data_IF_950565657727
#
_entry.id   IF_950565657727
#
_cell.length_a   1.000
_cell.length_b   1.000
_cell.length_c   1.000
_cell.angle_alpha   90.00
_cell.angle_beta   90.00
_cell.angle_gamma   90.00
#
_symmetry.space_group_name_H-M   'P 1'
#
loop_
_entity.id
_entity.type
_entity.pdbx_description
1 polymer ?
#
# COMPACT_ATOMS: atom_id res chain seq x y z
N UNK A 1 20.14 -10.33 3.65
CA UNK A 1 19.09 -9.99 2.31
C UNK A 1 18.86 -8.46 3.14
N UNK A 2 18.47 -7.70 1.82
CA UNK A 2 18.09 -6.48 2.38
C UNK A 2 16.28 -6.15 2.10
N UNK A 3 15.58 -5.85 2.86
CA UNK A 3 14.22 -5.42 2.93
C UNK A 3 14.14 -3.99 2.08
N UNK A 4 13.43 -3.85 1.68
CA UNK A 4 12.14 -2.52 1.59
C UNK A 4 10.36 -2.38 2.25
N UNK A 5 10.32 -1.74 3.12
CA UNK A 5 8.53 -1.69 3.74
C UNK A 5 8.15 -0.69 3.04
N UNK A 6 7.01 -0.53 2.87
CA UNK A 6 6.02 0.32 1.88
C UNK A 6 4.79 0.35 3.25
N UNK A 7 4.62 1.82 3.36
CA UNK A 7 3.72 2.01 4.10
C UNK A 7 2.36 2.35 3.76
N UNK A 8 1.56 1.98 4.45
CA UNK A 8 -0.15 1.94 3.77
C UNK A 8 -0.59 3.50 4.14
N UNK A 9 -1.13 4.26 3.20
CA UNK A 9 -1.46 5.71 3.09
C UNK A 9 -2.86 6.04 2.18
N UNK A 10 -2.82 5.08 1.16
CA UNK A 10 -3.76 5.93 -0.07
C UNK A 10 -2.90 6.53 -0.93
N UNK A 11 -3.61 7.88 -1.28
CA UNK A 11 -3.11 8.56 -2.22
C UNK A 11 -1.73 9.22 -1.96
N UNK A 12 -1.28 8.87 -0.79
CA UNK A 12 0.25 9.31 -0.20
C UNK A 12 1.33 8.85 -0.75
N UNK A 13 0.81 7.20 -1.65
CA UNK A 13 1.73 6.32 -1.88
C UNK A 13 3.12 6.82 -3.18
N UNK A 14 2.85 8.18 -3.40
CA UNK A 14 3.34 8.45 -4.67
C UNK A 14 4.92 9.10 -4.08
N UNK A 15 4.76 9.05 -2.73
CA UNK A 15 6.18 9.51 -2.36
C UNK A 15 6.90 8.48 -2.40
N UNK A 16 6.55 7.54 -1.77
CA UNK A 16 7.50 6.14 -1.93
C UNK A 16 7.91 5.85 -3.35
N UNK A 17 7.41 5.99 -4.51
CA UNK A 17 8.10 5.70 -6.03
C UNK A 17 9.32 6.96 -6.22
N UNK A 18 9.09 8.35 -5.16
CA UNK A 18 10.03 9.09 -5.65
C UNK A 18 11.67 8.71 -4.62
N UNK A 19 11.44 8.17 -3.86
CA UNK A 19 12.38 7.87 -2.32
C UNK A 19 12.75 6.16 -3.05
N UNK A 20 12.03 5.58 -3.87
CA UNK A 20 12.30 3.90 -4.04
C UNK A 20 14.05 4.41 -5.73
N UNK A 21 13.12 5.92 -6.42
CA UNK A 21 14.27 6.41 -7.28
C UNK A 21 15.22 6.64 -6.71
N UNK A 22 15.52 7.18 -5.94
CA UNK A 22 16.35 8.20 -5.28
C UNK A 22 17.54 6.75 -4.41
N UNK A 23 16.92 5.60 -3.71
CA UNK A 23 17.79 4.66 -3.13
C UNK A 23 18.29 3.62 -4.40
N UNK A 24 17.66 3.32 -5.37
CA UNK A 24 17.76 2.71 -6.58
C UNK A 24 19.55 3.61 -7.13
N UNK A 25 19.33 4.84 -7.45
CA UNK A 25 20.28 6.06 -7.80
C UNK A 25 21.69 6.17 -6.94
N UNK A 26 20.84 5.21 -5.81
CA UNK A 26 22.17 5.62 -4.46
C UNK A 26 22.94 4.19 -4.62
N UNK A 27 22.35 3.43 -5.39
CA UNK A 27 23.16 1.34 -5.50
C UNK A 27 22.07 0.56 -4.68
N UNK A 28 21.01 1.15 -4.12
CA UNK A 28 20.20 0.07 -2.95
C UNK A 28 19.71 -1.03 -4.55
N UNK A 29 20.15 -2.03 -3.94
CA UNK A 29 19.33 -3.18 -4.59
C UNK A 29 18.60 -4.09 -3.05
N UNK A 30 17.41 -4.08 -3.54
CA UNK A 30 16.41 -5.17 -2.13
C UNK A 30 15.98 -6.58 -3.16
N UNK A 31 16.27 -7.28 -2.34
CA UNK A 31 16.07 -8.40 -2.65
C UNK A 31 14.60 -9.23 -2.17
N UNK A 32 13.86 -8.37 -1.34
CA UNK A 32 12.42 -8.24 -1.09
C UNK A 32 11.69 -7.12 -0.81
N UNK A 33 10.34 -6.84 -1.08
CA UNK A 33 10.18 -5.48 -1.22
C UNK A 33 8.49 -5.78 -0.62
N UNK A 34 8.13 -5.62 0.86
CA UNK A 34 6.59 -6.00 1.28
C UNK A 34 6.24 -4.74 1.73
N UNK A 35 4.64 -4.27 0.98
CA UNK A 35 3.92 -3.08 1.49
C UNK A 35 2.62 -3.73 1.80
N UNK A 36 1.79 -2.34 2.21
CA UNK A 36 0.75 -2.71 2.88
C UNK A 36 -0.60 -1.75 2.21
N UNK A 37 -1.43 -1.96 1.97
CA UNK A 37 -2.55 -1.32 1.11
C UNK A 37 -1.77 -0.34 -0.10
N UNK A 38 -1.97 0.88 -0.68
CA UNK A 38 -0.80 1.40 -1.60
C UNK A 38 0.76 1.04 -1.67
N UNK A 39 0.89 0.45 -0.50
CA UNK A 39 2.07 0.05 -0.47
C UNK A 39 2.32 -0.87 -0.66
N UNK A 40 1.49 -2.01 -1.25
CA UNK A 40 1.22 -3.24 -1.88
C UNK A 40 0.76 -3.42 -3.45
N UNK A 41 0.26 -2.24 -3.59
CA UNK A 41 0.23 -1.86 -5.02
C UNK A 41 1.98 -1.33 -5.65
N UNK A 42 2.21 -0.62 -4.79
CA UNK A 42 3.78 0.04 -5.18
C UNK A 42 4.46 -1.09 -5.23
N UNK A 43 4.74 -1.65 -3.98
CA UNK A 43 5.64 -2.77 -4.00
C UNK A 43 5.46 -3.76 -5.24
N UNK A 44 4.01 -4.71 -5.82
CA UNK A 44 4.05 -5.09 -7.14
C UNK A 44 5.07 -4.61 -8.27
N UNK A 45 4.42 -3.55 -8.67
CA UNK A 45 4.84 -2.63 -9.33
C UNK A 45 6.70 -2.55 -9.48
N UNK A 46 6.86 -1.99 -7.93
CA UNK A 46 8.70 -2.00 -7.96
C UNK A 46 9.78 -3.86 -8.16
N UNK A 47 8.52 -4.65 -7.56
CA UNK A 47 9.21 -6.14 -7.50
C UNK A 47 8.93 -6.86 -8.93
N UNK A 48 8.14 -6.47 -9.91
CA UNK A 48 8.23 -6.38 -11.38
C UNK A 48 9.09 -5.70 -12.37
N UNK A 49 9.29 -4.75 -11.37
CA UNK A 49 10.96 -3.80 -12.29
C UNK A 49 10.13 -2.60 -13.39
N UNK A 50 8.49 -2.13 -12.53
CA UNK A 50 8.20 -0.90 -13.55
C UNK A 50 7.97 0.23 -12.76
N UNK A 51 9.19 0.77 -12.03
CA UNK A 51 9.20 2.05 -11.29
C UNK A 51 8.98 3.43 -12.11
N UNK A 52 8.68 3.03 -13.48
CA UNK A 52 8.34 4.15 -14.10
C UNK A 52 6.98 4.25 -14.49
N UNK A 53 6.28 3.47 -14.95
CA UNK A 53 4.87 3.34 -15.17
C UNK A 53 4.65 3.30 -13.51
N UNK A 54 4.96 2.91 -12.61
CA UNK A 54 3.84 3.64 -11.38
C UNK A 54 3.88 4.65 -11.01
N UNK A 55 5.33 5.67 -11.45
CA UNK A 55 5.53 6.81 -11.44
C UNK A 55 4.23 7.74 -12.54
N UNK A 56 4.19 7.29 -13.55
CA UNK A 56 3.26 7.51 -14.55
C UNK A 56 1.54 7.04 -14.01
N UNK A 57 1.86 6.36 -13.46
CA UNK A 57 0.20 5.93 -12.50
C UNK A 57 0.06 6.81 -12.02
N UNK A 58 0.61 7.48 -11.06
CA UNK A 58 0.75 8.76 -9.95
C UNK A 58 0.43 9.98 -10.53
N UNK A 59 1.66 10.16 -11.76
CA UNK A 59 1.15 11.46 -12.41
C UNK A 59 0.41 11.65 -13.43
N UNK A 60 -0.81 10.73 -13.24
CA UNK A 60 -1.40 11.20 -14.44
C UNK A 60 -3.24 10.54 -13.67
N UNK A 61 -3.35 9.99 -12.38
CA UNK A 61 -4.79 9.02 -12.03
C UNK A 61 -5.15 10.83 -11.38
N UNK A 62 -6.35 10.72 -11.63
CA UNK A 62 -7.17 11.10 -10.78
C UNK A 62 -8.40 10.36 -9.73
N UNK A 63 -8.78 10.88 -8.62
CA UNK A 63 -10.04 9.68 -8.18
C UNK A 63 -11.30 9.87 -8.83
N UNK A 64 -11.68 10.14 -10.26
CA UNK A 64 -12.50 9.78 -11.00
C UNK A 64 -12.10 8.76 -11.90
N UNK A 65 -10.81 8.52 -11.82
CA UNK A 65 -10.57 6.89 -12.96
C UNK A 65 -10.95 5.80 -11.92
N UNK A 66 -10.78 6.11 -10.33
CA UNK A 66 -10.83 4.99 -9.96
C UNK A 66 -12.24 5.07 -8.82
N UNK A 67 -12.39 5.60 -8.50
CA UNK A 67 -13.87 5.78 -7.75
C UNK A 67 -15.28 6.49 -8.61
N UNK A 68 -16.45 5.96 -8.17
CA UNK A 68 -17.54 6.75 -8.72
C UNK A 68 -18.12 8.26 -8.50
N UNK A 69 -19.03 8.99 -8.66
CA UNK A 69 -19.46 10.23 -8.29
C UNK A 69 -20.36 9.41 -6.92
N UNK A 70 -20.88 8.92 -6.42
CA UNK A 70 -21.67 8.38 -5.25
C UNK A 70 -20.73 8.36 -4.50
N UNK A 71 -19.11 8.09 -4.63
CA UNK A 71 -18.20 7.35 -3.63
C UNK A 71 -17.62 8.68 -2.91
N UNK A 72 -17.55 9.69 -4.10
CA UNK A 72 -16.71 10.84 -3.50
C UNK A 72 -17.40 11.17 -1.93
N UNK A 73 -18.63 11.08 -1.67
CA UNK A 73 -19.37 11.49 -0.36
C UNK A 73 -18.66 10.81 1.02
N UNK A 74 -18.60 9.45 0.88
CA UNK A 74 -17.67 8.72 1.73
C UNK A 74 -16.28 8.61 1.86
N UNK A 75 -15.65 9.32 0.77
CA UNK A 75 -14.24 9.23 0.47
C UNK A 75 -13.97 10.64 1.48
N UNK A 76 -14.93 11.70 1.20
CA UNK A 76 -14.48 12.67 1.89
C UNK A 76 -14.70 13.07 3.34
N UNK A 77 -15.32 12.07 4.04
CA UNK A 77 -15.71 11.69 5.67
C UNK A 77 -14.63 10.78 5.65
N UNK A 78 -13.96 9.80 5.10
CA UNK A 78 -13.05 9.47 5.96
C UNK A 78 -11.58 10.23 5.72
N UNK A 79 -11.42 11.51 4.52
CA UNK A 79 -10.21 12.53 4.59
C UNK A 79 -10.62 13.10 6.15
N UNK A 80 -11.97 13.35 6.85
CA UNK A 80 -11.94 14.01 7.15
C UNK A 80 -11.29 13.60 8.66
N UNK A 81 -12.14 12.15 9.03
CA UNK A 81 -11.95 11.14 9.98
C UNK A 81 -10.37 10.41 10.55
N UNK A 82 -9.95 10.45 9.18
CA UNK A 82 -8.49 10.04 9.24
C UNK A 82 -7.34 11.10 9.63
N UNK A 83 -8.05 12.59 9.47
CA UNK A 83 -7.01 13.21 9.75
C UNK A 83 -7.28 13.59 11.50
N UNK A 84 -8.25 13.36 11.88
CA UNK A 84 -8.99 13.22 13.51
C UNK A 84 -8.40 12.60 14.11
N UNK A 85 -7.67 11.29 13.85
CA UNK A 85 -7.20 10.01 14.58
C UNK A 85 -8.56 9.18 15.01
N UNK A 86 -9.87 9.54 14.49
CA UNK A 86 -10.82 8.83 15.63
C UNK A 86 -11.52 7.81 15.06
N UNK A 87 -10.36 6.55 15.44
CA UNK A 87 -10.82 5.29 15.40
C UNK A 87 -12.02 4.98 15.39
N UNK A 88 -13.08 5.58 16.65
CA UNK A 88 -14.24 5.33 17.12
C UNK A 88 -15.44 5.78 16.08
N UNK A 89 -15.33 6.81 15.85
CA UNK A 89 -16.14 7.57 14.21
C UNK A 89 -15.72 6.98 12.85
N UNK A 90 -14.60 6.06 13.00
CA UNK A 90 -14.66 5.53 11.66
C UNK A 90 -15.67 4.00 11.77
N UNK A 91 -15.21 3.32 13.01
CA UNK A 91 -15.86 2.32 12.88
C UNK A 91 -17.55 2.07 12.52
N UNK A 92 -18.72 3.05 13.06
CA UNK A 92 -19.57 3.23 12.92
C UNK A 92 -19.67 3.50 11.07
N UNK A 93 -18.91 4.52 10.29
CA UNK A 93 -19.48 4.29 9.04
C UNK A 93 -19.07 3.18 8.26
N UNK A 94 -17.57 2.57 8.83
CA UNK A 94 -17.31 1.22 8.24
C UNK A 94 -18.47 0.25 8.26
N UNK A 95 -19.18 -0.30 9.54
CA UNK A 95 -20.12 -0.75 9.69
C UNK A 95 -21.49 -0.34 8.52
N UNK A 96 -21.84 0.92 8.44
CA UNK A 96 -22.42 1.91 7.55
C UNK A 96 -22.12 0.93 5.90
N UNK A 97 -21.21 1.50 5.61
CA UNK A 97 -20.48 1.02 4.30
C UNK A 97 -20.46 -0.38 4.12
N UNK A 98 -20.01 -1.76 4.79
CA UNK A 98 -20.19 -2.67 4.84
C UNK A 98 -21.69 -3.46 4.38
N UNK A 99 -22.81 -3.22 5.38
CA UNK A 99 -23.91 -3.35 5.42
C UNK A 99 -24.84 -2.69 3.93
N UNK A 100 -24.75 -1.96 2.90
CA UNK A 100 -24.38 -1.78 2.19
C UNK A 100 -23.51 -1.79 1.00
N UNK A 101 -22.91 -3.00 1.31
CA UNK A 101 -21.87 -4.06 0.47
C UNK A 101 -20.71 -2.90 -0.04
N UNK A 102 -20.50 -1.83 0.33
CA UNK A 102 -19.16 -1.26 0.36
C UNK A 102 -18.51 -0.71 -1.04
N UNK A 103 -18.12 0.34 -1.26
CA UNK A 103 -17.24 0.80 -2.43
C UNK A 103 -16.88 -0.18 -3.28
N UNK A 104 -17.01 -0.16 -4.57
CA UNK A 104 -17.06 -1.12 -5.71
C UNK A 104 -15.74 -0.70 -6.01
N UNK A 105 -14.61 -2.13 -6.20
CA UNK A 105 -13.23 -2.21 -5.84
C UNK A 105 -13.04 -2.86 -7.35
N UNK A 106 -13.78 -2.77 -8.49
CA UNK A 106 -13.70 -2.98 -9.84
C UNK A 106 -12.74 -1.71 -10.89
N UNK A 107 -12.96 -0.57 -10.07
CA UNK A 107 -11.87 0.13 -11.36
C UNK A 107 -10.58 -0.42 -10.84
N UNK A 108 -10.47 -0.68 -9.95
CA UNK A 108 -8.87 -0.84 -8.97
C UNK A 108 -8.47 -2.09 -9.21
N UNK A 109 -9.40 -2.99 -9.26
CA UNK A 109 -9.05 -4.23 -9.90
C UNK A 109 -9.04 -4.36 -11.05
N UNK A 110 -9.30 -3.39 -12.27
CA UNK A 110 -8.96 -3.26 -13.35
C UNK A 110 -7.69 -2.17 -13.79
N UNK A 111 -7.36 -1.65 -13.00
CA UNK A 111 -6.00 -0.84 -13.13
C UNK A 111 -4.99 -2.18 -12.66
N UNK A 112 -4.91 -2.48 -11.47
CA UNK A 112 -3.93 -4.04 -11.31
C UNK A 112 -4.48 -4.71 -12.54
N UNK A 113 -5.02 -5.47 -12.95
CA UNK A 113 -4.86 -6.14 -14.33
C UNK A 113 -4.08 -5.35 -15.35
N UNK A 114 -4.26 -4.22 -15.67
CA UNK A 114 -3.49 -3.80 -16.69
C UNK A 114 -1.91 -3.19 -16.33
N UNK A 115 -1.92 -3.27 -15.26
CA UNK A 115 -0.52 -2.79 -14.63
C UNK A 115 0.51 -3.57 -14.32
N UNK A 116 -0.61 -4.73 -13.60
CA UNK A 116 0.03 -5.98 -12.66
C UNK A 116 0.76 -7.12 -13.99
N UNK A 117 1.36 -7.69 -14.40
CA UNK A 117 1.40 -8.70 -15.07
C UNK A 117 1.97 -9.85 -13.87
N UNK A 118 1.39 -11.09 -13.73
CA UNK A 118 1.31 -12.04 -12.87
C UNK A 118 2.50 -12.91 -12.42
N UNK A 119 2.62 -13.38 -13.93
CA UNK A 119 3.84 -14.31 -14.17
C UNK A 119 4.91 -13.30 -14.06
N UNK A 120 5.25 -12.41 -14.54
CA UNK A 120 6.24 -11.47 -14.69
C UNK A 120 6.68 -10.68 -13.27
N UNK A 121 5.67 -10.52 -12.12
CA UNK A 121 6.04 -10.77 -10.77
C UNK A 121 6.11 -11.55 -9.85
N UNK A 122 5.57 -12.84 -10.26
CA UNK A 122 6.18 -14.55 -9.27
C UNK A 122 7.08 -14.98 -10.08
N UNK A 123 8.10 -14.10 -11.03
CA UNK A 123 9.23 -14.65 -12.11
C UNK A 123 10.37 -13.96 -11.26
N UNK A 124 10.07 -12.39 -10.83
CA UNK A 124 11.16 -11.47 -10.37
C UNK A 124 12.05 -12.36 -9.52
N UNK A 125 13.69 -11.58 -9.44
CA UNK A 125 13.87 -11.87 -8.56
C UNK A 125 14.14 -11.60 -7.71
N UNK A 126 13.68 -10.06 -7.52
CA UNK A 126 12.64 -9.75 -6.20
C UNK A 126 11.29 -9.90 -5.66
N UNK A 127 11.81 -10.39 -4.42
CA UNK A 127 10.29 -10.73 -3.62
C UNK A 127 9.14 -10.07 -3.67
N UNK A 128 8.11 -10.33 -3.22
CA UNK A 128 7.18 -9.64 -3.33
C UNK A 128 5.99 -10.07 -1.71
N UNK A 129 5.98 -9.16 -1.36
CA UNK A 129 5.30 -9.14 0.02
C UNK A 129 4.09 -8.15 0.34
N UNK A 130 2.76 -8.89 1.14
CA UNK A 130 2.14 -7.56 1.54
C UNK A 130 1.24 -8.45 2.41
N UNK A 131 0.51 -7.88 3.09
CA UNK A 131 -0.24 -7.99 4.83
C UNK A 131 -2.14 -7.59 4.26
N UNK A 132 -2.56 -8.42 4.39
CA UNK A 132 -4.02 -8.15 4.64
C UNK A 132 -4.73 -8.76 5.91
N UNK A 133 -6.02 -8.31 6.46
CA UNK A 133 -6.71 -9.05 7.43
C UNK A 133 -7.94 -9.88 6.91
N UNK A 134 -8.30 -11.28 7.44
CA UNK A 134 -9.32 -11.70 7.26
C UNK A 134 -10.36 -11.44 8.08
N UNK A 135 -11.24 -11.31 7.54
CA UNK A 135 -12.94 -11.04 8.30
C UNK A 135 -13.75 -12.13 8.38
N UNK A 136 -14.72 -12.03 8.85
CA UNK A 136 -14.59 -11.09 10.60
C UNK A 136 -13.63 -11.48 11.76
N UNK A 137 -12.29 -12.28 11.43
CA UNK A 137 -12.10 -12.99 12.39
C UNK A 137 -10.89 -12.29 12.86
N UNK A 138 -10.30 -11.16 12.12
CA UNK A 138 -9.32 -9.83 12.04
C UNK A 138 -7.86 -10.61 11.94
N UNK A 139 -7.88 -12.27 11.86
CA UNK A 139 -6.49 -12.50 11.30
C UNK A 139 -5.74 -12.16 10.26
N UNK A 140 -4.31 -11.93 10.88
CA UNK A 140 -3.85 -11.07 9.42
C UNK A 140 -3.20 -12.39 8.31
N UNK A 141 -2.99 -12.11 7.42
CA UNK A 141 -2.81 -12.99 6.00
C UNK A 141 -1.16 -12.13 5.83
N UNK A 142 -0.06 -12.54 6.34
CA UNK A 142 1.14 -12.01 5.60
C UNK A 142 1.62 -13.22 4.50
N UNK A 143 1.49 -12.56 3.35
CA UNK A 143 2.01 -13.76 2.27
C UNK A 143 2.49 -12.61 1.49
N UNK A 144 3.40 -13.79 0.91
CA UNK A 144 4.63 -13.82 -0.26
C UNK A 144 4.73 -14.33 -1.94
N UNK A 145 5.31 -14.52 -2.07
CA UNK A 145 5.30 -15.05 -3.90
C UNK A 145 4.75 -16.28 -3.46
N UNK A 146 5.81 -16.88 -2.70
CA UNK A 146 5.93 -18.67 -2.63
C UNK A 146 4.14 -18.99 -2.37
N UNK A 147 3.38 -17.88 -1.82
CA UNK A 147 2.06 -18.57 -1.41
C UNK A 147 1.21 -18.03 -2.39
N UNK A 148 1.51 -17.34 -3.54
CA UNK A 148 0.93 -17.10 -4.45
C UNK A 148 0.66 -17.77 -5.86
N UNK A 149 0.00 -17.46 -6.47
CA UNK A 149 -0.18 -17.87 -8.10
C UNK A 149 -0.61 -17.24 -9.03
N UNK A 150 -0.22 -17.00 -10.25
CA UNK A 150 -0.75 -16.26 -11.14
C UNK A 150 -2.16 -15.86 -11.28
N UNK A 151 -3.40 -17.29 -10.74
CA UNK A 151 -4.42 -16.73 -10.89
C UNK A 151 -4.80 -15.90 -9.61
N UNK A 152 -4.36 -15.64 -8.70
CA UNK A 152 -4.39 -14.82 -7.34
C UNK A 152 -3.86 -14.04 -6.63
N UNK A 153 -2.54 -13.66 -7.29
CA UNK A 153 -1.67 -12.61 -6.92
C UNK A 153 -2.39 -11.16 -6.91
N UNK A 154 -3.32 -11.03 -7.98
CA UNK A 154 -3.85 -9.44 -8.22
C UNK A 154 -4.77 -9.74 -6.68
N UNK A 155 -5.48 -10.59 -6.33
CA UNK A 155 -6.75 -10.85 -5.37
C UNK A 155 -5.75 -10.71 -3.86
N UNK A 156 -4.25 -11.01 -3.76
CA UNK A 156 -3.69 -10.13 -2.50
C UNK A 156 -3.37 -9.14 -2.53
N UNK A 157 -2.57 -8.82 -3.59
CA UNK A 157 -2.58 -7.05 -3.61
C UNK A 157 -3.84 -6.45 -3.58
N UNK A 158 -5.00 -6.71 -3.95
CA UNK A 158 -6.26 -6.10 -3.72
C UNK A 158 -6.83 -6.19 -3.03
N UNK A 159 -7.01 -7.30 -2.01
CA UNK A 159 -6.99 -7.73 -0.39
C UNK A 159 -5.91 -6.53 0.60
N UNK A 160 -4.67 -6.31 0.22
CA UNK A 160 -3.94 -5.64 0.77
C UNK A 160 -4.47 -4.10 0.71
N UNK A 161 -5.12 -4.02 -0.01
CA UNK A 161 -5.97 -2.41 -0.66
C UNK A 161 -7.09 -2.23 -0.63
N UNK A 162 -7.70 -3.29 0.27
CA UNK A 162 -9.23 -2.90 0.28
C UNK A 162 -9.58 -2.53 1.71
N UNK A 163 -9.80 -0.90 2.02
CA UNK A 163 -9.59 0.15 2.62
C UNK A 163 -11.00 -0.16 3.72
N UNK A 164 -10.92 -0.27 4.60
CA UNK A 164 -12.49 -0.62 5.63
C UNK A 164 -13.45 0.64 4.81
N UNK A 165 -14.57 -0.36 4.53
CA UNK A 165 -14.90 0.71 3.79
C UNK A 165 -15.56 0.39 2.28
N UNK A 166 -14.47 -0.25 1.74
CA UNK A 166 -14.73 -0.83 0.28
C UNK A 166 -14.90 -2.34 0.76
N UNK A 167 -15.80 -2.69 -0.35
CA UNK A 167 -15.73 -4.34 -0.73
C UNK A 167 -14.70 -5.11 -0.52
N UNK A 168 -14.96 -6.24 0.54
CA UNK A 168 -13.45 -6.67 1.00
C UNK A 168 -13.64 -7.35 -0.18
N UNK A 169 -12.11 -8.12 -0.08
CA UNK A 169 -11.85 -8.89 -1.42
C UNK A 169 -11.76 -10.53 -1.10
N UNK A 170 -12.29 -11.71 -2.14
CA UNK A 170 -12.05 -12.78 -1.54
C UNK A 170 -11.24 -13.84 -2.10
N UNK A 171 -10.51 -14.40 -1.03
CA UNK A 171 -8.93 -15.50 -1.83
C UNK A 171 -9.88 -16.55 -0.95
N UNK A 172 -9.79 -17.45 -2.02
CA UNK A 172 -10.71 -18.89 -1.68
C UNK A 172 -11.78 -18.68 -1.13
N UNK A 173 -12.06 -19.35 0.25
CA UNK A 173 -13.08 -19.35 0.64
C UNK A 173 -13.19 -18.11 2.00
N UNK A 174 -12.14 -17.15 2.14
CA UNK A 174 -12.29 -16.45 3.21
C UNK A 174 -12.38 -14.35 2.51
N UNK A 175 -12.87 -13.78 3.05
CA UNK A 175 -13.13 -11.88 2.88
C UNK A 175 -11.44 -11.66 3.63
N UNK A 176 -10.64 -10.88 2.95
CA UNK A 176 -9.96 -9.76 3.12
C UNK A 176 -10.01 -8.52 3.49
N UNK A 177 -9.96 -7.66 4.25
CA UNK A 177 -9.49 -6.40 4.33
C UNK A 177 -8.31 -5.98 4.68
N UNK A 178 -8.00 -4.53 4.43
CA UNK A 178 -6.41 -3.83 4.36
C UNK A 178 -5.31 -4.37 5.63
N UNK A 179 -4.36 -4.26 5.21
CA UNK A 179 -3.40 -5.12 5.80
C UNK A 179 -3.10 -3.76 7.52
N UNK A 180 -3.62 -2.45 7.08
CA UNK A 180 -3.39 -1.68 8.16
C UNK A 180 -4.13 -1.58 9.26
N UNK A 181 -4.82 -2.72 9.03
CA UNK A 181 -5.54 -2.77 10.51
C UNK A 181 -5.16 -3.53 11.33
N UNK A 182 -3.91 -4.69 11.09
CA UNK A 182 -2.89 -5.30 11.39
C UNK A 182 -1.57 -4.54 11.59
N UNK A 183 -1.08 -4.13 10.85
CA UNK A 183 0.38 -3.84 10.28
C UNK A 183 0.31 -2.59 9.51
N UNK A 184 0.48 -1.14 9.37
CA UNK A 184 0.56 -0.47 8.08
C UNK A 184 2.00 -0.01 7.41
N UNK A 185 2.90 -0.51 8.21
CA UNK A 185 4.34 -0.48 7.80
C UNK A 185 4.79 -2.06 8.00
N UNK A 186 5.31 -2.62 6.94
CA UNK A 186 5.76 -3.94 7.16
C UNK A 186 6.98 -3.99 7.54
N UNK A 187 7.80 -3.72 8.28
CA UNK A 187 9.51 -3.47 8.55
C UNK A 187 9.94 -4.59 9.04
N UNK A 188 8.70 -5.07 10.58
CA UNK A 188 9.10 -6.10 11.49
C UNK A 188 8.71 -7.76 10.99
N UNK A 189 7.90 -7.66 9.92
CA UNK A 189 7.29 -8.79 8.90
C UNK A 189 8.60 -8.97 7.92
N UNK A 190 9.50 -8.05 7.27
CA UNK A 190 10.86 -8.31 6.29
C UNK A 190 12.16 -8.78 7.41
N UNK A 191 12.05 -8.40 8.75
CA UNK A 191 13.12 -9.02 9.68
C UNK A 191 12.18 -10.77 9.91
N UNK A 192 11.19 -10.74 10.65
CA UNK A 192 10.81 -12.47 10.07
C UNK A 192 10.68 -12.86 8.93
N UNK A 193 10.76 -12.31 7.86
CA UNK A 193 11.36 -12.92 6.61
C UNK A 193 12.91 -13.55 6.30
N UNK A 194 13.46 -12.83 7.12
CA UNK A 194 15.10 -13.15 7.05
C UNK A 194 15.94 -11.97 6.63
N UNK A 195 15.29 -11.23 6.72
CA UNK A 195 16.03 -9.55 6.20
C UNK A 195 16.92 -9.64 7.11
N UNK A 196 18.46 -8.91 6.86
CA UNK A 196 19.85 -8.41 7.77
C UNK A 196 19.23 -6.97 8.06
N UNK A 197 18.72 -6.20 6.75
CA UNK A 197 18.80 -4.64 7.14
C UNK A 197 17.22 -4.58 6.30
N UNK A 198 16.41 -3.20 6.69
CA UNK A 198 15.26 -3.24 6.34
C UNK A 198 14.88 -1.89 6.08
N UNK A 199 14.90 -1.11 5.05
CA UNK A 199 14.44 0.50 4.75
C UNK A 199 13.21 0.65 4.48
N UNK A 200 12.54 1.08 5.44
CA UNK A 200 10.90 1.54 5.98
C UNK A 200 10.62 3.04 5.18
N UNK A 201 9.98 3.16 4.06
CA UNK A 201 9.37 4.20 3.59
C UNK A 201 8.00 4.79 4.01
N UNK A 202 8.20 5.73 5.18
CA UNK A 202 7.16 6.02 5.80
C UNK A 202 5.88 6.94 5.01
N UNK A 203 4.94 7.16 5.16
CA UNK A 203 3.74 7.94 4.80
C UNK A 203 3.33 8.85 5.73
N UNK A 204 3.10 8.82 7.47
CA UNK A 204 2.33 8.73 8.03
C UNK A 204 0.93 8.90 7.98
N UNK A 205 0.95 7.67 7.25
CA UNK A 205 -0.41 6.92 6.93
C UNK A 205 -1.54 6.73 7.93
N UNK A 206 -2.48 5.73 7.73
CA UNK A 206 -3.40 5.72 8.33
C UNK A 206 -3.81 4.53 8.46
N UNK A 207 -3.58 3.65 9.87
CA UNK A 207 -3.49 2.16 10.90
C UNK A 207 -2.62 2.20 11.80
N UNK A 208 -2.67 0.61 12.14
CA UNK A 208 -1.95 0.50 13.23
C UNK A 208 -0.26 0.64 12.72
N UNK A 209 0.75 1.17 13.73
CA UNK A 209 2.42 1.09 13.21
C UNK A 209 2.89 -0.02 14.75
N UNK A 210 3.17 -1.32 14.44
CA UNK A 210 3.99 -2.12 15.51
C UNK A 210 5.24 -1.24 15.87
N UNK A 211 5.56 -1.37 16.96
CA UNK A 211 6.90 -0.78 17.54
C UNK A 211 8.48 -1.42 16.53
N UNK A 212 9.07 -0.57 16.16
CA UNK A 212 10.28 -1.24 15.62
C UNK A 212 10.89 -2.42 16.98
N UNK A 213 11.27 -3.92 16.52
CA UNK A 213 12.09 -4.49 16.87
C UNK A 213 13.21 -4.75 17.12
N UNK A 214 13.99 -4.22 15.92
CA UNK A 214 15.33 -4.27 16.35
C UNK A 214 15.27 -3.11 15.56
N UNK A 215 16.16 -1.57 15.96
CA UNK A 215 16.20 -0.54 15.81
C UNK A 215 17.50 0.43 15.12
N UNK A 216 18.51 -0.99 15.55
CA UNK A 216 19.70 -1.26 14.40
C UNK A 216 19.90 -2.20 13.29
N UNK A 217 18.53 -2.49 12.31
CA UNK A 217 18.23 -3.36 11.25
C UNK A 217 17.74 -2.49 10.74
N UNK A 218 16.51 -1.75 11.34
CA UNK A 218 15.39 -1.01 10.06
C UNK A 218 15.92 0.90 10.12
N UNK A 219 15.82 1.52 9.30
CA UNK A 219 16.16 2.56 8.57
C UNK A 219 15.24 3.00 8.31
N UNK A 220 14.40 3.75 8.60
CA UNK A 220 13.25 5.03 8.34
C UNK A 220 13.37 6.10 7.46
N UNK A 221 12.46 6.42 6.04
CA UNK A 221 12.93 7.60 5.33
C UNK A 221 10.86 8.31 5.48
N UNK A 222 11.27 9.06 6.32
CA UNK A 222 9.94 10.30 6.77
C UNK A 222 9.78 11.52 6.13
N UNK A 223 8.73 11.68 5.06
CA UNK A 223 8.11 12.96 4.47
C UNK A 223 8.88 14.49 5.16
N UNK A 224 9.33 15.00 4.64
CA UNK A 224 9.72 16.65 5.22
C UNK A 224 8.57 17.62 5.53
N UNK A 225 6.96 17.07 4.72
CA UNK A 225 6.46 18.07 4.60
C UNK A 225 5.17 17.08 4.50
N UNK A 226 3.72 17.56 4.63
CA UNK A 226 2.63 16.81 4.71
C UNK A 226 2.22 16.36 3.57
N UNK A 227 1.72 15.31 3.16
CA UNK A 227 1.72 14.41 1.67
C UNK A 227 0.58 14.52 1.44
N UNK A 228 -0.48 15.31 2.07
CA UNK A 228 -1.82 15.90 1.63
C UNK A 228 -2.57 14.63 2.08
N UNK A 229 -3.98 14.38 1.78
CA UNK A 229 -5.15 13.31 1.83
C UNK A 229 -4.87 11.93 1.31
N UNK A 230 -5.50 11.34 2.13
CA UNK A 230 -5.27 9.90 2.13
C UNK A 230 -6.33 9.41 0.75
N UNK A 231 -7.52 9.55 0.75
CA UNK A 231 -8.03 9.58 -0.18
C UNK A 231 -8.52 10.33 -1.57
N UNK A 232 -7.03 11.11 -1.60
CA UNK A 232 -7.74 12.16 -2.41
C UNK A 232 -6.30 11.83 -4.00
N UNK A 233 -6.78 11.49 -4.65
CA UNK A 233 -5.55 11.20 -6.07
C UNK A 233 -5.95 12.25 -6.63
N UNK A 234 -4.55 13.13 -6.71
CA UNK A 234 -4.08 14.62 -7.62
C UNK A 234 -3.50 14.50 -8.50
N UNK A 235 -2.98 14.89 -9.81
CA UNK A 235 -1.90 14.96 -10.17
C UNK A 235 -1.04 15.76 -10.12
N UNK A 236 -1.07 16.76 -9.99
CA UNK A 236 0.20 17.73 -9.39
C UNK A 236 0.34 17.18 -8.13
N UNK A 237 -0.34 17.29 -6.52
CA UNK A 237 -0.31 16.16 -5.65
C UNK A 237 0.75 15.15 -5.77
N UNK A 238 0.36 14.38 -6.34
CA UNK A 238 1.14 13.52 -6.44
C UNK A 238 2.53 13.38 -7.30
N UNK A 239 2.95 14.23 -8.41
CA UNK A 239 3.86 15.05 -8.78
C UNK A 239 4.82 15.54 -7.37
N UNK A 240 4.70 16.44 -6.43
CA UNK A 240 5.25 17.14 -5.37
C UNK A 240 5.73 15.99 -5.04
N UNK A 241 4.71 15.12 -4.34
CA UNK A 241 5.16 14.14 -3.25
C UNK A 241 6.12 13.27 -3.91
N UNK A 242 6.48 12.23 -5.14
CA UNK A 242 7.50 11.67 -6.06
C UNK A 242 8.65 12.91 -6.17
N UNK A 243 8.61 14.03 -6.01
CA UNK A 243 9.73 14.94 -5.75
C UNK A 243 10.36 14.88 -4.35
N UNK A 244 9.33 15.27 -3.53
CA UNK A 244 9.75 15.03 -2.21
C UNK A 244 10.19 14.05 -1.66
N UNK A 245 9.87 12.52 -2.13
CA UNK A 245 10.12 10.99 -1.97
C UNK A 245 11.67 11.19 -2.35
N UNK A 246 11.84 11.52 -3.76
CA UNK A 246 13.71 11.44 -3.87
C UNK A 246 14.41 12.65 -3.10
N UNK A 247 13.87 13.91 -3.00
CA UNK A 247 14.71 14.71 -2.16
C UNK A 247 15.34 14.28 -0.61
N UNK A 248 13.91 14.08 -0.11
CA UNK A 248 14.00 13.29 1.36
C UNK A 248 14.80 12.02 1.48
N UNK A 249 15.10 11.10 0.30
CA UNK A 249 15.79 10.45 0.55
C UNK A 249 17.19 10.57 0.36
N UNK A 250 17.37 11.30 -0.84
CA UNK A 250 18.53 11.71 -0.98
C UNK A 250 19.49 12.96 0.15
N UNK A 251 18.58 13.40 1.19
CA UNK A 251 19.54 13.74 2.03
C UNK A 251 20.27 13.06 3.10
#
# INVERSE_FOLDING_TARGET
MLGLALEGGGAKGAYEIGAYRALTELGYHFDVICGVSIGAINAALLAQGDCEKAAEFWETTANDDLFSEEDKGFLEIINRQVNLNTLSALKENIKAALENGGIDTSKIRAFLEQNIDPQRLLESPIDYGMIAVAFPELQPLIAYKKDMTPENVLDHVLASASFPGFQPTVIGDKKYLDGGLYDACPYNELLDYGCDEVIAIRLNGFGIIHPLRDKQKIRQIFPSEQLGPVMRLDPATSRRNIQMGYYDTMR
#
